data_IF_692454817574
#
_entry.id   IF_692454817574
#
_cell.length_a   1.000
_cell.length_b   1.000
_cell.length_c   1.000
_cell.angle_alpha   90.00
_cell.angle_beta   90.00
_cell.angle_gamma   90.00
#
_symmetry.space_group_name_H-M   'P 1'
#
loop_
_entity.id
_entity.type
_entity.pdbx_description
1 polymer ?
#
# COMPACT_ATOMS: atom_id res chain seq x y z
N UNK A 1 -14.27 1.97 14.01
CA UNK A 1 -14.51 1.89 12.42
C UNK A 1 -15.30 0.98 11.90
N UNK A 2 -16.39 0.56 11.54
CA UNK A 2 -16.80 -0.75 11.03
C UNK A 2 -15.78 -1.45 9.81
N UNK A 3 -15.75 -2.35 9.37
CA UNK A 3 -14.75 -2.90 8.32
C UNK A 3 -16.00 -3.19 7.10
N UNK A 4 -17.21 -3.62 7.86
CA UNK A 4 -18.05 -3.86 6.90
C UNK A 4 -18.32 -3.33 5.73
N UNK A 5 -18.34 -1.55 6.29
CA UNK A 5 -18.73 -0.46 5.49
C UNK A 5 -17.78 -0.57 4.17
N UNK A 6 -17.05 -1.91 3.67
CA UNK A 6 -15.90 -1.63 3.14
C UNK A 6 -16.12 -2.74 2.02
N UNK A 7 -15.79 -2.49 0.17
CA UNK A 7 -15.85 -3.99 -0.40
C UNK A 7 -14.59 -4.58 -0.36
N UNK A 8 -14.48 -5.72 -0.70
CA UNK A 8 -13.49 -6.58 -0.75
C UNK A 8 -13.29 -6.70 -2.51
N UNK A 9 -11.98 -6.58 -2.85
CA UNK A 9 -11.71 -6.56 -3.98
C UNK A 9 -12.01 -8.42 -4.29
N UNK A 10 -11.82 -8.11 -5.85
CA UNK A 10 -12.58 -9.44 -7.01
C UNK A 10 -10.96 -10.00 -7.36
N UNK A 11 -10.11 -8.58 -7.27
CA UNK A 11 -8.67 -9.62 -7.68
C UNK A 11 -8.04 -10.32 -6.57
N UNK A 12 -8.15 -10.73 -5.45
CA UNK A 12 -7.88 -11.42 -3.97
C UNK A 12 -7.31 -13.00 -5.29
N UNK A 13 -6.23 -13.63 -5.20
CA UNK A 13 -5.82 -14.32 -6.03
C UNK A 13 -5.73 -14.50 -7.04
N UNK A 14 -5.90 -12.93 -7.82
CA UNK A 14 -5.82 -12.74 -9.19
C UNK A 14 -3.88 -12.04 -9.08
N UNK A 15 -3.62 -11.94 -10.42
CA UNK A 15 -2.12 -11.25 -10.54
C UNK A 15 -3.16 -9.44 -9.99
N UNK A 16 -1.75 -9.13 -10.37
CA UNK A 16 -2.19 -7.52 -10.04
C UNK A 16 -2.70 -6.97 -11.45
N UNK A 17 -3.20 -6.04 -11.62
CA UNK A 17 -3.08 -5.38 -12.81
C UNK A 17 -1.97 -5.02 -13.43
N UNK A 18 -1.97 -4.34 -14.93
CA UNK A 18 -1.34 -4.28 -15.22
C UNK A 18 -1.17 -2.66 -15.04
N UNK A 19 -0.03 -2.21 -15.02
CA UNK A 19 0.20 -0.57 -14.85
C UNK A 19 1.49 -0.16 -14.85
N UNK A 20 1.62 1.33 -14.93
CA UNK A 20 2.43 2.06 -14.19
C UNK A 20 2.35 3.74 -14.10
N UNK A 21 2.98 4.01 -12.88
CA UNK A 21 2.52 5.18 -12.16
C UNK A 21 4.04 6.10 -11.77
N UNK A 22 3.77 6.92 -12.17
CA UNK A 22 4.96 7.94 -12.03
C UNK A 22 4.89 8.39 -10.56
N UNK A 23 6.63 8.85 -10.24
CA UNK A 23 6.74 9.05 -8.90
C UNK A 23 5.54 10.34 -8.00
N UNK A 24 5.62 9.93 -6.61
CA UNK A 24 4.28 10.28 -6.41
C UNK A 24 4.99 11.70 -5.52
N UNK A 25 6.33 11.38 -5.13
CA UNK A 25 7.03 12.09 -4.66
C UNK A 25 8.61 12.64 -5.10
N UNK A 26 9.51 13.94 -5.15
CA UNK A 26 10.80 13.80 -5.65
C UNK A 26 11.46 12.87 -4.28
N UNK A 27 12.84 12.34 -4.86
CA UNK A 27 13.74 11.25 -4.67
C UNK A 27 13.20 9.97 -4.60
N UNK A 28 11.81 9.59 -4.78
CA UNK A 28 11.47 8.28 -4.61
C UNK A 28 11.10 7.83 -5.72
N UNK A 29 10.96 6.88 -6.26
CA UNK A 29 10.61 5.67 -7.43
C UNK A 29 9.10 5.61 -8.03
N UNK A 30 8.62 5.67 -8.69
CA UNK A 30 7.71 5.64 -9.25
C UNK A 30 6.95 3.90 -8.86
N UNK A 31 5.50 3.12 -9.18
CA UNK A 31 5.78 2.02 -9.24
C UNK A 31 5.07 1.66 -10.32
N UNK A 32 5.27 0.66 -10.91
CA UNK A 32 5.34 -0.24 -12.30
C UNK A 32 4.10 -1.43 -11.68
N UNK A 33 3.28 -2.34 -12.23
CA UNK A 33 2.67 -3.41 -11.90
C UNK A 33 4.37 -4.74 -11.93
N UNK A 34 5.37 -4.47 -13.06
CA UNK A 34 6.27 -5.53 -12.67
C UNK A 34 7.39 -5.33 -11.51
N UNK A 35 7.55 -4.22 -10.62
CA UNK A 35 7.65 -4.11 -9.41
C UNK A 35 7.19 -5.08 -8.66
N UNK A 36 5.45 -5.59 -8.62
CA UNK A 36 5.22 -6.44 -7.96
C UNK A 36 5.63 -7.80 -8.11
N UNK A 37 6.01 -7.97 -9.13
CA UNK A 37 6.70 -9.66 -9.50
C UNK A 37 7.92 -9.81 -9.51
N UNK A 38 8.34 -9.15 -8.61
CA UNK A 38 10.30 -9.50 -8.73
C UNK A 38 10.83 -10.19 -7.95
N UNK A 39 9.96 -11.22 -7.25
CA UNK A 39 10.33 -12.52 -6.42
C UNK A 39 10.45 -12.77 -5.44
N UNK A 40 9.82 -11.22 -4.65
CA UNK A 40 9.73 -10.83 -3.11
C UNK A 40 8.37 -11.33 -3.15
N UNK A 41 7.79 -10.80 -1.81
CA UNK A 41 6.74 -10.93 -1.05
C UNK A 41 6.55 -9.49 -0.67
N UNK A 42 5.80 -8.56 -0.51
CA UNK A 42 5.49 -7.19 -0.23
C UNK A 42 4.21 -7.03 0.41
N UNK A 43 3.82 -5.64 0.75
CA UNK A 43 2.73 -5.00 0.74
C UNK A 43 2.87 -3.60 -0.14
N UNK A 44 2.08 -3.41 -0.34
CA UNK A 44 1.14 -2.21 -1.28
C UNK A 44 0.01 -1.80 -0.50
N UNK A 45 0.69 -0.29 -0.07
CA UNK A 45 -0.54 0.46 0.63
C UNK A 45 -0.66 1.76 -0.06
N UNK A 46 -2.39 1.49 -0.36
CA UNK A 46 -3.10 3.01 -1.16
C UNK A 46 -2.99 3.69 0.40
N UNK A 47 -2.66 5.31 0.35
CA UNK A 47 -2.73 6.27 1.05
C UNK A 47 -3.14 7.59 0.17
N UNK A 48 -3.72 8.72 1.19
CA UNK A 48 -3.64 9.77 1.10
C UNK A 48 -2.56 10.85 2.16
N UNK A 49 -2.11 11.75 1.59
CA UNK A 49 -1.89 13.10 2.49
C UNK A 49 -3.05 13.47 2.97
N UNK A 50 -3.91 13.82 2.67
CA UNK A 50 -5.46 14.32 3.32
C UNK A 50 -6.31 13.21 4.10
N UNK A 51 -5.59 11.98 4.18
CA UNK A 51 -6.54 10.76 4.88
C UNK A 51 -6.09 10.77 6.68
N UNK A 52 -6.95 10.73 7.32
CA UNK A 52 -6.93 11.17 8.60
C UNK A 52 -6.15 9.54 9.08
N UNK A 53 -7.06 8.64 8.87
CA UNK A 53 -6.91 7.19 9.15
C UNK A 53 -5.47 6.56 9.05
N UNK A 54 -4.75 7.22 7.75
CA UNK A 54 -3.61 6.90 6.90
C UNK A 54 -2.32 7.57 8.18
N UNK A 55 -2.75 8.34 8.65
CA UNK A 55 -1.85 8.77 9.73
C UNK A 55 -1.69 7.68 11.23
N UNK A 56 -2.87 7.39 11.51
CA UNK A 56 -3.13 6.53 12.74
C UNK A 56 -2.37 5.53 12.05
N UNK A 57 -2.47 4.53 11.01
CA UNK A 57 -1.30 3.99 10.95
C UNK A 57 -0.04 3.78 10.06
N UNK A 58 0.91 4.82 10.21
CA UNK A 58 1.53 5.72 9.75
C UNK A 58 2.92 4.70 11.37
N UNK A 59 3.00 4.68 12.70
CA UNK A 59 3.44 3.94 12.76
C UNK A 59 4.00 2.22 13.02
N UNK A 60 2.78 1.54 12.42
CA UNK A 60 2.60 0.47 12.33
C UNK A 60 3.36 -0.11 10.83
N UNK A 61 2.78 0.73 9.60
CA UNK A 61 3.78 0.36 8.41
C UNK A 61 5.56 0.58 9.15
N UNK A 62 5.84 2.00 9.66
CA UNK A 62 7.06 1.56 10.25
C UNK A 62 7.54 0.64 11.00
N UNK A 63 6.82 -0.04 11.67
CA UNK A 63 6.87 -1.15 12.35
C UNK A 63 7.36 -2.47 11.29
N UNK A 64 6.33 -2.67 10.75
CA UNK A 64 6.47 -3.70 9.79
C UNK A 64 7.80 -3.56 8.39
N UNK A 65 7.96 -2.31 7.91
CA UNK A 65 9.44 -2.09 7.53
C UNK A 65 10.74 -2.42 7.71
N UNK A 66 10.71 -2.00 9.60
CA UNK A 66 11.94 -2.10 10.63
C UNK A 66 11.92 -3.48 10.94
N UNK A 67 10.78 -4.31 10.76
CA UNK A 67 11.12 -5.85 10.58
C UNK A 67 11.50 -6.25 8.72
N UNK A 68 11.47 -5.46 7.95
CA UNK A 68 12.48 -6.18 6.71
C UNK A 68 11.09 -6.06 5.69
N UNK A 69 9.80 -5.81 6.13
CA UNK A 69 9.02 -6.10 4.85
C UNK A 69 8.99 -5.10 3.93
N UNK A 70 9.34 -5.19 2.73
CA UNK A 70 9.23 -4.40 1.75
C UNK A 70 7.47 -4.15 1.50
N UNK A 71 7.80 -2.11 1.26
CA UNK A 71 6.21 -1.65 1.43
C UNK A 71 6.41 -0.68 0.23
N UNK A 72 5.75 -0.84 -0.29
CA UNK A 72 5.08 -0.11 -1.69
C UNK A 72 4.20 0.94 -1.57
N UNK A 73 4.06 2.36 -2.14
CA UNK A 73 3.33 2.94 -1.74
C UNK A 73 2.47 3.79 -2.60
N UNK A 74 0.84 3.69 -2.84
CA UNK A 74 0.33 4.14 -3.91
C UNK A 74 -0.21 5.57 -3.52
N UNK A 75 -0.19 7.09 -3.96
CA UNK A 75 -0.79 7.94 -3.43
C UNK A 75 -1.68 8.27 -4.03
N UNK A 76 -2.90 8.76 -3.43
CA UNK A 76 -4.59 8.44 -4.16
C UNK A 76 -4.91 9.81 -4.05
N UNK A 77 -4.86 10.81 -5.56
CA UNK A 77 -5.36 12.23 -5.66
C UNK A 77 -4.63 12.85 -4.60
N UNK A 78 -3.40 12.87 -5.06
CA UNK A 78 -2.61 13.62 -4.07
C UNK A 78 -1.42 14.44 -4.76
N UNK A 79 -0.53 15.30 -4.34
CA UNK A 79 0.28 16.30 -5.09
C UNK A 79 1.58 15.93 -4.05
N UNK A 80 2.79 16.24 -4.96
CA UNK A 80 3.97 15.85 -4.62
C UNK A 80 4.24 16.70 -3.14
N UNK A 81 4.29 17.96 -3.37
CA UNK A 81 4.28 18.34 -2.13
C UNK A 81 3.29 17.83 -0.95
N UNK A 82 2.16 17.56 -0.88
CA UNK A 82 1.79 17.18 0.59
C UNK A 82 1.86 16.11 0.67
N UNK A 83 2.44 15.01 -0.07
CA UNK A 83 3.18 13.64 0.18
C UNK A 83 4.19 13.90 1.09
N UNK A 84 5.07 15.05 0.61
CA UNK A 84 7.01 15.54 1.18
C UNK A 84 6.19 15.79 2.16
N UNK A 85 5.25 16.88 3.15
CA UNK A 85 5.22 16.98 4.12
C UNK A 85 4.40 15.39 4.95
N UNK A 86 3.64 14.85 4.12
CA UNK A 86 3.11 13.91 4.98
C UNK A 86 4.13 12.98 5.60
N UNK A 87 5.35 12.39 4.52
CA UNK A 87 6.55 12.00 5.18
C UNK A 87 7.05 12.26 6.02
N UNK A 88 7.82 13.46 5.79
CA UNK A 88 8.09 14.30 7.03
C UNK A 88 7.83 14.14 7.93
N UNK A 89 6.35 14.15 8.62
CA UNK A 89 5.65 14.50 9.65
C UNK A 89 5.99 13.13 9.91
N UNK A 90 5.20 11.89 9.45
CA UNK A 90 4.66 10.70 9.81
C UNK A 90 5.28 9.23 9.67
N UNK A 91 6.48 9.61 8.77
CA UNK A 91 7.83 8.64 8.55
C UNK A 91 7.28 8.31 6.77
N UNK A 92 8.34 7.77 6.62
CA UNK A 92 8.81 7.28 5.44
C UNK A 92 9.16 5.71 4.90
N UNK A 93 8.15 5.30 5.69
CA UNK A 93 8.41 3.15 5.30
C UNK A 93 8.64 2.79 3.90
N UNK A 94 8.11 3.64 2.71
CA UNK A 94 8.09 3.13 1.19
C UNK A 94 9.25 2.99 0.45
N UNK A 95 9.57 1.95 -0.01
CA UNK A 95 10.40 1.61 -1.00
C UNK A 95 10.55 3.07 -2.21
N UNK A 96 9.06 2.74 -2.87
CA UNK A 96 8.55 3.35 -3.80
C UNK A 96 7.50 3.87 -3.74
N UNK A 97 7.09 4.89 -4.38
CA UNK A 97 5.78 5.27 -4.08
C UNK A 97 5.20 6.24 -5.73
N UNK A 98 3.81 5.08 -6.28
CA UNK A 98 3.48 5.69 -7.63
C UNK A 98 2.06 6.68 -6.85
N UNK A 99 2.19 7.87 -7.94
CA UNK A 99 0.88 8.79 -8.15
C UNK A 99 0.01 8.28 -8.99
N UNK A 100 -1.03 7.81 -8.18
CA UNK A 100 -2.79 7.68 -8.78
C UNK A 100 -3.51 8.76 -8.78
N UNK A 101 -2.96 9.76 -9.66
CA UNK A 101 -3.48 11.01 -9.63
C UNK A 101 -5.37 10.96 -9.86
N UNK A 102 -5.65 10.21 -11.03
CA UNK A 102 -7.13 10.52 -10.83
C UNK A 102 -7.87 9.36 -10.45
N UNK A 103 -7.39 8.10 -9.70
CA UNK A 103 -7.64 7.35 -8.88
C UNK A 103 -8.10 5.85 -9.83
N UNK A 104 -7.63 5.96 -11.28
CA UNK A 104 -7.94 4.59 -11.54
C UNK A 104 -7.28 3.88 -11.39
N UNK A 105 -5.90 3.58 -10.59
CA UNK A 105 -5.54 2.40 -10.29
C UNK A 105 -6.18 1.52 -8.69
N UNK A 106 -6.76 2.55 -7.97
CA UNK A 106 -7.53 2.20 -7.29
C UNK A 106 -8.91 1.00 -7.99
N UNK A 107 -9.22 1.97 -8.59
CA UNK A 107 -10.75 1.57 -9.47
C UNK A 107 -9.88 0.04 -9.38
N UNK A 108 -9.11 -0.47 -10.56
CA UNK A 108 -8.45 -1.50 -11.00
C UNK A 108 -8.46 -2.57 -10.11
N UNK A 109 -7.59 -2.04 -9.07
CA UNK A 109 -7.27 -2.67 -7.46
C UNK A 109 -8.79 -2.96 -7.14
N UNK A 110 -9.94 -2.41 -7.23
CA UNK A 110 -10.94 -2.83 -6.60
C UNK A 110 -11.17 -2.11 -5.20
N UNK A 111 -9.80 -1.41 -5.08
CA UNK A 111 -10.13 -0.78 -3.89
C UNK A 111 -11.04 -0.17 -3.02
N UNK A 112 -11.82 0.25 -2.38
CA UNK A 112 -13.35 0.70 -1.94
C UNK A 112 -12.52 2.38 -1.11
N UNK A 113 -11.11 2.40 -0.55
CA UNK A 113 -11.33 3.57 -0.18
C UNK A 113 -9.56 3.68 0.84
N UNK A 114 -9.42 4.29 1.53
CA UNK A 114 -8.24 4.79 1.53
C UNK A 114 -8.11 4.66 3.82
N UNK A 115 -7.48 3.86 4.28
CA UNK A 115 -5.93 2.93 3.56
C UNK A 115 -6.46 1.61 3.46
N UNK A 116 -6.10 1.56 1.94
CA UNK A 116 -5.91 -0.14 2.11
C UNK A 116 -4.38 -0.41 1.72
N UNK A 117 -4.22 -1.71 2.45
CA UNK A 117 -3.04 -2.80 1.76
C UNK A 117 -3.34 -4.30 1.80
N UNK A 118 -2.30 -4.19 0.70
CA UNK A 118 -2.79 -5.53 -0.31
C UNK A 118 -1.12 -6.47 0.10
N UNK A 119 -1.28 -7.65 0.61
CA UNK A 119 0.05 -8.54 0.50
C UNK A 119 -0.09 -9.17 -1.47
N UNK A 120 1.09 -8.71 -1.56
CA UNK A 120 1.21 -9.53 -3.15
C UNK A 120 2.18 -10.66 -2.84
N UNK A 121 2.41 -11.58 -3.34
CA UNK A 121 3.54 -12.80 -3.66
C UNK A 121 4.65 -12.62 -4.33
N UNK A 122 5.29 -13.27 -4.54
CA UNK A 122 6.48 -13.00 -5.52
C UNK A 122 6.69 -13.16 -6.98
N UNK A 123 5.53 -14.01 -7.34
CA UNK A 123 5.01 -13.38 -9.03
C UNK A 123 3.99 -12.95 -9.09
N UNK A 124 3.26 -12.03 -8.47
CA UNK A 124 2.39 -10.68 -8.34
C UNK A 124 1.10 -11.29 -8.15
N UNK A 125 0.62 -12.32 -7.77
CA UNK A 125 -0.91 -12.48 -7.44
C UNK A 125 -0.78 -12.15 -5.55
N UNK A 126 -2.21 -11.05 -5.90
CA UNK A 126 -3.01 -10.57 -4.81
C UNK A 126 -3.18 -11.79 -3.78
N UNK A 127 -2.96 -11.94 -2.56
CA UNK A 127 -2.96 -12.49 -1.71
C UNK A 127 -3.81 -12.15 -0.52
N UNK A 128 -4.22 -10.80 -0.01
CA UNK A 128 -4.95 -10.67 0.87
C UNK A 128 -5.00 -9.47 1.02
N UNK A 129 -6.09 -8.46 1.55
CA UNK A 129 -6.40 -7.07 1.36
C UNK A 129 -6.85 -6.76 2.92
N UNK A 130 -6.12 -6.09 3.48
CA UNK A 130 -6.39 -5.38 4.75
C UNK A 130 -7.07 -3.87 4.46
N UNK A 131 -8.50 -4.15 5.23
CA UNK A 131 -9.53 -2.85 4.73
C UNK A 131 -9.36 -1.91 6.04
N UNK A 132 -8.88 -0.36 5.94
CA UNK A 132 -8.96 -0.07 6.69
C UNK A 132 -7.45 0.34 7.41
N UNK A 133 -7.53 1.35 8.31
CA UNK A 133 -5.90 0.84 9.32
C UNK A 133 -5.55 -0.08 9.48
N UNK A 134 -4.22 -0.02 9.46
CA UNK A 134 -3.21 -0.94 10.07
C UNK A 134 -3.04 -1.06 11.86
N UNK A 135 -4.02 -1.56 12.28
CA UNK A 135 -3.59 -1.02 14.22
C UNK A 135 -2.30 -2.11 14.43
N UNK A 136 -2.29 -1.83 15.73
CA UNK A 136 -0.86 -2.58 16.58
C UNK A 136 -0.93 -4.35 16.71
N UNK A 137 -2.70 -4.55 16.81
CA UNK A 137 -2.93 -5.95 16.74
C UNK A 137 -2.30 -6.75 15.41
N UNK A 138 -3.11 -5.66 14.33
CA UNK A 138 -2.49 -6.44 13.17
C UNK A 138 -1.52 -6.74 12.20
N UNK A 139 -0.12 -6.43 13.33
CA UNK A 139 1.17 -6.46 12.59
C UNK A 139 1.57 -7.94 12.91
N UNK A 140 1.56 -8.46 13.76
CA UNK A 140 1.95 -9.51 14.10
C UNK A 140 1.31 -10.47 12.90
N UNK A 141 0.08 -10.43 12.39
CA UNK A 141 -0.87 -10.91 11.13
C UNK A 141 -0.30 -10.95 10.50
N UNK A 142 -0.07 -9.38 10.06
CA UNK A 142 0.60 -8.98 8.63
C UNK A 142 1.99 -9.73 8.33
N UNK A 143 2.65 -9.50 9.50
CA UNK A 143 4.12 -10.04 9.41
C UNK A 143 4.27 -11.58 8.93
N UNK A 144 3.46 -12.36 9.72
CA UNK A 144 3.13 -13.74 9.67
C UNK A 144 2.63 -14.16 7.96
N UNK A 145 1.82 -13.06 7.65
CA UNK A 145 1.15 -13.43 6.39
C UNK A 145 2.20 -13.45 5.23
N UNK A 146 3.16 -12.64 5.65
CA UNK A 146 4.36 -11.56 4.90
C UNK A 146 5.42 -12.62 4.78
N UNK A 147 5.59 -13.22 5.45
CA UNK A 147 7.00 -14.55 6.29
C UNK A 147 6.34 -15.78 5.30
N UNK A 148 4.99 -15.96 5.55
CA UNK A 148 4.73 -17.11 4.77
C UNK A 148 4.55 -17.00 3.10
N UNK A 149 4.49 -16.06 2.81
CA UNK A 149 4.74 -15.79 1.21
C UNK A 149 5.90 -15.99 0.52
N UNK A 150 6.96 -15.78 1.19
CA UNK A 150 8.07 -15.96 1.10
C UNK A 150 8.09 -17.51 0.17
#
# INVERSE_FOLDING_TARGET
RDRDDFVRSRLIGQPVPEFSLPPAVEGKPGLASTDLSDGKPQLVNFFGSWCIPCRAEAPQLAALAAAGVPITGIALRDDPENVRKFLDQYGDPFTRIGADRDGRLQVLFGASGVPETYLVAPDGTILLQHIGDIRAEDVPELLRAWKDAA
#
